data_IF_931911430362
#
_entry.id   IF_931911430362
#
_cell.length_a   1.000
_cell.length_b   1.000
_cell.length_c   1.000
_cell.angle_alpha   90.00
_cell.angle_beta   90.00
_cell.angle_gamma   90.00
#
_symmetry.space_group_name_H-M   'P 1'
#
loop_
_entity.id
_entity.type
_entity.pdbx_description
1 polymer ?
#
# COMPACT_ATOMS: atom_id res chain seq x y z
N UNK A 1 6.72 -51.84 -11.41
CA UNK A 1 7.01 -52.87 -12.54
C UNK A 1 8.26 -52.08 -12.99
N UNK A 2 8.81 -52.94 -13.18
CA UNK A 2 10.38 -53.04 -14.02
C UNK A 2 10.63 -52.65 -15.91
N UNK A 3 11.88 -52.08 -15.72
CA UNK A 3 12.66 -51.47 -17.00
C UNK A 3 12.16 -52.83 -17.94
N UNK A 4 12.21 -52.35 -19.35
CA UNK A 4 12.22 -52.97 -20.36
C UNK A 4 13.59 -52.23 -21.53
N UNK A 5 14.91 -52.16 -21.05
CA UNK A 5 15.63 -51.90 -22.40
C UNK A 5 15.32 -52.47 -23.76
N UNK A 6 15.45 -52.41 -24.43
CA UNK A 6 15.83 -52.82 -25.94
C UNK A 6 16.64 -51.22 -26.45
N UNK A 7 17.99 -52.41 -27.36
CA UNK A 7 18.85 -51.25 -27.71
C UNK A 7 18.49 -50.71 -29.00
N UNK A 8 19.09 -49.57 -29.49
CA UNK A 8 19.36 -49.16 -30.61
C UNK A 8 19.09 -50.34 -31.67
N UNK A 9 18.26 -50.37 -32.14
CA UNK A 9 18.95 -51.74 -33.83
C UNK A 9 19.72 -51.21 -35.01
N UNK A 10 20.78 -50.87 -34.89
CA UNK A 10 21.41 -50.57 -36.15
C UNK A 10 20.88 -50.51 -37.77
N UNK A 11 20.55 -50.12 -37.96
CA UNK A 11 19.84 -50.12 -39.32
C UNK A 11 20.63 -50.15 -39.98
N UNK A 12 22.00 -50.61 -40.35
CA UNK A 12 22.82 -50.62 -41.59
C UNK A 12 23.38 -52.14 -42.09
N UNK A 13 21.83 -53.00 -41.15
CA UNK A 13 22.20 -54.67 -41.89
C UNK A 13 21.25 -54.65 -42.81
N UNK A 14 21.37 -54.68 -44.60
CA UNK A 14 20.32 -55.56 -45.08
C UNK A 14 19.56 -54.79 -46.57
N UNK A 15 21.15 -54.24 -47.07
CA UNK A 15 20.44 -53.83 -48.53
C UNK A 15 21.61 -54.38 -49.43
N UNK A 16 22.46 -55.40 -49.34
CA UNK A 16 23.44 -55.66 -50.52
C UNK A 16 22.38 -55.16 -51.93
N UNK A 17 23.56 -54.66 -53.13
CA UNK A 17 24.27 -54.60 -54.14
C UNK A 17 23.29 -54.72 -54.94
N UNK A 18 22.02 -54.04 -55.15
CA UNK A 18 20.94 -53.47 -56.04
C UNK A 18 21.12 -52.16 -56.47
N UNK A 19 21.63 -51.76 -57.93
CA UNK A 19 21.34 -50.04 -58.16
C UNK A 19 21.56 -49.32 -57.40
N UNK A 20 22.86 -49.08 -57.50
CA UNK A 20 23.76 -47.70 -57.47
C UNK A 20 23.46 -46.72 -58.56
N UNK A 21 22.63 -46.98 -59.06
CA UNK A 21 22.38 -45.82 -60.62
C UNK A 21 20.60 -44.92 -60.55
N UNK A 22 20.97 -43.88 -60.74
CA UNK A 22 20.14 -42.52 -60.52
C UNK A 22 19.50 -42.00 -59.11
N UNK A 23 21.08 -40.95 -58.68
CA UNK A 23 20.89 -39.82 -58.05
C UNK A 23 21.08 -39.12 -59.27
N UNK A 24 20.57 -38.38 -60.19
CA UNK A 24 20.30 -37.44 -60.97
C UNK A 24 20.07 -35.67 -59.78
N UNK A 25 21.20 -35.19 -60.27
CA UNK A 25 21.34 -33.92 -60.15
C UNK A 25 20.19 -33.25 -60.68
N UNK A 26 19.21 -32.40 -59.90
CA UNK A 26 18.14 -31.66 -60.12
C UNK A 26 18.89 -30.80 -61.05
N UNK A 27 18.97 -30.47 -62.49
CA UNK A 27 19.03 -29.50 -63.28
C UNK A 27 18.14 -28.41 -63.32
N UNK A 28 17.43 -28.51 -63.77
CA UNK A 28 16.02 -27.69 -63.69
C UNK A 28 15.05 -28.17 -62.56
N UNK A 29 14.77 -26.92 -61.57
CA UNK A 29 13.69 -27.69 -60.69
C UNK A 29 12.65 -27.06 -60.78
N UNK A 30 12.44 -26.40 -61.77
CA UNK A 30 10.73 -26.42 -62.51
C UNK A 30 10.26 -27.59 -63.01
N UNK A 31 11.08 -28.06 -64.08
CA UNK A 31 10.63 -29.03 -65.00
C UNK A 31 10.40 -29.98 -63.42
N UNK A 32 10.81 -30.33 -62.84
CA UNK A 32 10.75 -31.77 -61.92
C UNK A 32 10.09 -31.52 -60.73
N UNK A 33 9.55 -30.06 -60.22
CA UNK A 33 8.56 -30.05 -59.53
C UNK A 33 7.46 -30.14 -60.32
N UNK A 34 7.21 -29.90 -61.70
CA UNK A 34 6.08 -29.91 -62.30
C UNK A 34 5.61 -31.70 -62.98
N UNK A 35 7.22 -32.76 -62.46
CA UNK A 35 6.67 -34.05 -62.66
C UNK A 35 6.18 -34.73 -61.32
N UNK A 36 6.09 -33.56 -60.06
CA UNK A 36 5.60 -34.66 -59.18
C UNK A 36 3.95 -34.59 -58.92
N UNK A 37 3.30 -35.58 -58.22
CA UNK A 37 2.01 -35.59 -58.11
C UNK A 37 1.68 -34.28 -57.15
N UNK A 38 0.58 -33.91 -57.18
CA UNK A 38 0.04 -32.49 -56.73
C UNK A 38 0.05 -32.51 -55.22
N UNK A 39 -0.18 -33.38 -54.59
CA UNK A 39 0.12 -33.52 -52.97
C UNK A 39 1.82 -33.78 -52.45
N UNK A 40 2.70 -33.72 -53.52
CA UNK A 40 3.83 -34.00 -53.14
C UNK A 40 4.38 -32.60 -53.15
N UNK A 41 4.10 -31.30 -53.81
CA UNK A 41 4.57 -30.77 -54.10
C UNK A 41 4.59 -29.30 -52.70
N UNK A 42 3.00 -29.43 -52.07
CA UNK A 42 2.93 -28.51 -51.05
C UNK A 42 4.14 -29.11 -50.16
N UNK A 43 4.32 -30.25 -49.52
CA UNK A 43 4.80 -30.69 -48.72
C UNK A 43 6.17 -30.55 -48.86
N UNK A 44 7.20 -30.39 -50.25
CA UNK A 44 8.67 -30.34 -50.37
C UNK A 44 8.39 -28.74 -50.32
N UNK A 45 7.57 -27.70 -50.24
CA UNK A 45 7.58 -26.54 -50.32
C UNK A 45 7.46 -26.25 -48.75
N UNK A 46 6.86 -27.01 -48.22
CA UNK A 46 7.03 -26.44 -46.57
C UNK A 46 8.22 -27.18 -45.33
N UNK A 47 8.88 -28.24 -46.42
CA UNK A 47 10.17 -28.25 -45.81
C UNK A 47 11.22 -27.16 -46.34
N UNK A 48 11.31 -26.68 -47.37
CA UNK A 48 11.68 -25.76 -48.21
C UNK A 48 11.79 -24.98 -47.06
N UNK A 49 10.48 -23.87 -46.99
CA UNK A 49 10.13 -23.05 -45.80
C UNK A 49 10.67 -23.41 -44.36
N UNK A 50 10.54 -24.66 -44.27
CA UNK A 50 11.09 -25.25 -42.65
C UNK A 50 12.85 -25.08 -42.99
N UNK A 51 13.49 -25.11 -43.87
CA UNK A 51 14.52 -25.33 -44.29
C UNK A 51 16.02 -24.12 -44.63
N UNK A 52 14.96 -23.62 -44.98
CA UNK A 52 15.48 -21.85 -45.65
C UNK A 52 15.13 -21.24 -44.39
N UNK A 53 14.51 -21.53 -43.30
CA UNK A 53 14.09 -20.41 -41.79
C UNK A 53 13.37 -19.21 -42.77
N UNK A 54 12.35 -19.37 -44.12
CA UNK A 54 11.41 -18.63 -44.37
C UNK A 54 10.20 -19.30 -44.19
N UNK A 55 10.16 -19.29 -42.62
CA UNK A 55 8.44 -19.20 -42.13
C UNK A 55 8.88 -17.31 -42.11
N UNK A 56 8.63 -16.97 -43.27
CA UNK A 56 7.88 -15.38 -42.64
C UNK A 56 6.36 -15.19 -42.07
N UNK A 57 5.79 -15.58 -41.25
CA UNK A 57 5.66 -15.15 -40.27
C UNK A 57 5.72 -13.86 -40.01
N UNK A 58 4.87 -12.46 -40.11
CA UNK A 58 5.36 -11.51 -39.78
C UNK A 58 5.14 -11.86 -38.34
N UNK A 59 6.41 -11.97 -37.96
CA UNK A 59 6.23 -11.93 -36.06
C UNK A 59 5.75 -10.75 -35.31
N UNK A 60 4.77 -10.37 -34.76
CA UNK A 60 4.89 -9.71 -33.79
C UNK A 60 5.80 -8.74 -33.42
N UNK A 61 5.92 -7.53 -33.58
CA UNK A 61 7.75 -6.51 -33.23
C UNK A 61 7.11 -6.90 -31.54
N UNK A 62 8.76 -7.21 -31.44
CA UNK A 62 9.34 -7.21 -29.99
C UNK A 62 9.29 -6.19 -29.09
N UNK A 63 9.25 -5.92 -28.08
CA UNK A 63 9.55 -4.85 -26.77
C UNK A 63 10.82 -4.16 -27.21
N UNK A 64 11.77 -4.91 -27.39
CA UNK A 64 13.15 -4.30 -27.95
C UNK A 64 13.10 -4.23 -29.45
N UNK A 65 13.00 -4.13 -30.32
CA UNK A 65 12.82 -4.00 -31.54
C UNK A 65 12.18 -3.00 -31.85
N UNK A 66 10.64 -2.59 -31.01
CA UNK A 66 10.09 -1.62 -31.23
C UNK A 66 11.18 -0.29 -30.43
N UNK A 67 11.38 -0.44 -29.30
CA UNK A 67 12.65 0.36 -28.95
C UNK A 67 13.43 0.67 -29.75
N UNK A 68 14.02 -0.20 -30.04
CA UNK A 68 15.27 -0.11 -31.25
C UNK A 68 14.98 1.02 -32.92
N UNK A 69 14.15 0.37 -33.40
CA UNK A 69 13.46 1.50 -33.99
C UNK A 69 12.98 2.73 -33.94
N UNK A 70 12.15 2.48 -33.02
CA UNK A 70 11.58 4.45 -32.32
C UNK A 70 12.79 5.19 -32.07
N UNK A 71 14.22 4.68 -32.01
CA UNK A 71 14.74 5.57 -31.18
C UNK A 71 16.35 5.39 -32.37
N UNK A 72 15.72 4.63 -33.81
CA UNK A 72 16.39 4.81 -34.52
C UNK A 72 18.20 4.33 -34.96
N UNK A 73 18.20 2.90 -33.63
CA UNK A 73 19.29 2.62 -33.79
C UNK A 73 18.95 0.80 -33.85
N UNK A 74 20.09 0.76 -34.63
CA UNK A 74 20.46 -1.31 -35.15
C UNK A 74 19.62 -2.00 -34.13
N UNK A 75 19.68 -1.89 -32.53
CA UNK A 75 19.51 -3.11 -31.66
C UNK A 75 19.88 -2.05 -30.19
N UNK A 76 18.97 -2.36 -29.05
CA UNK A 76 19.24 -2.30 -28.10
C UNK A 76 20.65 -2.05 -27.32
N UNK A 77 21.27 -2.78 -27.71
CA UNK A 77 22.78 -2.69 -27.57
C UNK A 77 23.55 -1.62 -27.73
N UNK A 78 22.88 -0.51 -28.46
CA UNK A 78 23.32 0.89 -28.76
C UNK A 78 22.84 1.91 -27.94
N UNK A 79 21.46 0.99 -26.82
CA UNK A 79 20.66 2.13 -26.06
C UNK A 79 21.39 2.15 -24.61
N UNK A 80 20.89 3.15 -23.44
CA UNK A 80 20.78 2.94 -22.19
C UNK A 80 19.51 3.83 -21.39
N UNK A 81 19.53 2.65 -20.30
CA UNK A 81 18.76 3.14 -19.71
C UNK A 81 18.86 3.40 -18.31
N UNK A 82 17.84 4.81 -17.46
CA UNK A 82 17.28 5.21 -16.06
C UNK A 82 16.41 4.37 -15.78
N UNK A 83 16.14 3.61 -14.66
CA UNK A 83 15.58 2.38 -14.22
C UNK A 83 14.95 3.01 -12.88
N UNK A 84 13.35 2.93 -12.71
CA UNK A 84 13.44 3.14 -11.29
C UNK A 84 12.70 2.29 -10.78
N UNK A 85 12.72 1.38 -9.49
CA UNK A 85 11.69 0.84 -8.64
C UNK A 85 10.62 1.34 -8.14
N UNK A 86 9.33 0.75 -8.01
CA UNK A 86 8.27 0.65 -8.00
C UNK A 86 7.73 0.18 -6.85
N UNK A 87 6.97 1.13 -6.04
CA UNK A 87 6.44 0.39 -4.46
C UNK A 87 5.23 0.30 -4.76
N UNK A 88 4.11 -0.49 -4.63
CA UNK A 88 2.76 -0.99 -4.22
C UNK A 88 1.94 0.51 -4.50
N UNK A 89 2.36 1.96 -3.85
CA UNK A 89 1.54 3.15 -4.30
C UNK A 89 2.54 4.11 -5.11
N UNK A 90 3.83 4.09 -5.52
CA UNK A 90 4.36 4.73 -6.95
C UNK A 90 4.10 4.38 -7.87
N UNK A 91 3.91 2.73 -8.14
CA UNK A 91 3.68 1.77 -9.52
C UNK A 91 1.95 2.15 -9.70
N UNK A 92 0.92 2.57 -9.16
CA UNK A 92 -0.27 2.98 -9.49
C UNK A 92 -0.08 4.48 -10.01
N UNK A 93 0.50 5.33 -9.30
CA UNK A 93 0.77 6.78 -9.41
C UNK A 93 1.45 7.36 -10.65
N UNK A 94 2.05 6.67 -10.99
CA UNK A 94 3.39 6.61 -11.93
C UNK A 94 2.60 6.34 -13.43
N UNK A 95 2.06 5.01 -13.04
CA UNK A 95 0.90 4.55 -14.72
C UNK A 95 0.17 5.27 -14.93
N UNK A 96 -0.66 6.29 -13.60
CA UNK A 96 -1.22 7.16 -13.52
C UNK A 96 -0.85 8.53 -15.06
N UNK A 97 0.97 8.80 -14.24
CA UNK A 97 1.21 9.83 -14.97
C UNK A 97 1.79 9.99 -16.08
N UNK A 98 1.69 8.19 -16.65
CA UNK A 98 2.08 8.02 -17.63
C UNK A 98 1.35 8.09 -18.64
N UNK A 99 0.05 7.20 -18.10
CA UNK A 99 -1.56 7.57 -18.77
C UNK A 99 -1.55 9.10 -19.24
N UNK A 100 -1.46 9.96 -18.55
CA UNK A 100 -1.78 11.78 -18.77
C UNK A 100 -0.69 11.98 -19.93
N UNK A 101 0.12 11.11 -20.05
CA UNK A 101 1.34 12.30 -20.83
C UNK A 101 1.24 11.23 -22.26
N UNK A 102 0.36 9.97 -22.43
CA UNK A 102 0.01 9.10 -23.61
C UNK A 102 -1.04 9.69 -23.97
N UNK A 103 -2.48 10.31 -22.79
CA UNK A 103 -3.00 11.27 -23.41
C UNK A 103 -2.45 12.60 -24.12
N UNK A 104 -1.93 13.30 -23.60
CA UNK A 104 -1.42 15.03 -23.79
C UNK A 104 -0.65 14.82 -25.14
N UNK A 105 -0.44 13.17 -25.81
CA UNK A 105 0.50 13.41 -26.78
C UNK A 105 0.19 12.18 -28.02
N UNK A 106 -0.66 12.14 -27.68
CA UNK A 106 -1.78 10.67 -28.60
C UNK A 106 -1.21 10.99 -30.04
N UNK A 107 -1.18 12.41 -30.49
CA UNK A 107 -1.25 12.17 -31.95
C UNK A 107 0.40 12.21 -32.48
N UNK A 108 1.06 11.86 -31.66
CA UNK A 108 2.94 12.20 -32.14
C UNK A 108 3.47 10.73 -31.52
N UNK A 109 2.89 10.39 -30.34
CA UNK A 109 3.20 9.25 -29.22
C UNK A 109 3.19 7.75 -29.83
N UNK A 110 3.90 6.83 -29.78
CA UNK A 110 3.76 5.24 -30.53
C UNK A 110 3.48 4.46 -29.16
N UNK A 111 2.47 3.71 -28.81
CA UNK A 111 2.29 2.71 -27.81
C UNK A 111 2.93 1.29 -28.79
N UNK A 112 3.68 0.79 -28.29
CA UNK A 112 4.45 -0.59 -28.43
C UNK A 112 4.76 -1.67 -27.50
N UNK A 113 4.66 -2.88 -27.19
CA UNK A 113 5.37 -4.49 -26.78
C UNK A 113 6.07 -3.89 -24.90
N UNK A 114 5.41 -4.25 -23.94
CA UNK A 114 6.14 -4.23 -22.81
C UNK A 114 7.27 -5.58 -22.61
N UNK A 115 5.94 -6.15 -22.55
CA UNK A 115 7.38 -7.62 -22.77
C UNK A 115 7.34 -8.72 -24.21
N UNK A 116 8.16 -9.17 -24.46
CA UNK A 116 8.07 -9.96 -25.95
C UNK A 116 7.76 -9.36 -26.85
N UNK A 117 6.82 -9.89 -27.75
CA UNK A 117 5.83 -9.85 -28.92
C UNK A 117 4.55 -9.23 -27.97
N UNK A 118 4.09 -9.37 -26.75
CA UNK A 118 2.90 -9.16 -25.82
C UNK A 118 2.09 -8.20 -26.43
N UNK A 119 0.91 -7.60 -26.80
CA UNK A 119 -0.14 -6.89 -26.76
C UNK A 119 0.16 -5.88 -25.73
N UNK A 120 0.34 -4.14 -26.02
CA UNK A 120 0.37 -3.24 -25.07
C UNK A 120 -0.84 -3.78 -23.75
N UNK A 121 -0.48 -3.73 -22.46
CA UNK A 121 -1.36 -3.82 -21.58
C UNK A 121 -1.90 -2.74 -20.79
N UNK A 122 -3.38 -2.29 -20.55
CA UNK A 122 -3.10 -1.92 -19.53
C UNK A 122 -4.78 -2.27 -18.93
N UNK A 123 -5.04 -1.42 -17.65
CA UNK A 123 -5.58 -2.13 -16.30
C UNK A 123 -5.98 -1.06 -15.88
N UNK A 124 -7.43 -1.31 -14.43
CA UNK A 124 -7.95 -0.37 -14.03
C UNK A 124 -7.76 -0.81 -12.28
N UNK A 125 -8.03 0.34 -11.46
CA UNK A 125 -7.16 0.15 -9.88
C UNK A 125 -8.44 0.80 -9.78
N UNK A 126 -9.42 0.42 -8.72
CA UNK A 126 -10.24 0.87 -7.83
C UNK A 126 -9.56 1.59 -6.74
N UNK A 127 -9.33 3.18 -6.41
CA UNK A 127 -9.70 3.47 -4.95
C UNK A 127 -10.63 4.42 -4.72
N UNK A 128 -11.09 3.38 -3.00
CA UNK A 128 -12.42 4.40 -2.47
C UNK A 128 -13.50 3.95 -3.97
N UNK A 129 -14.12 4.73 -4.07
CA UNK A 129 -15.51 5.18 -5.45
C UNK A 129 -15.28 5.30 -6.77
N UNK A 130 -13.48 5.69 -6.67
CA UNK A 130 -13.00 6.19 -7.92
C UNK A 130 -12.65 4.92 -9.14
N UNK A 131 -12.62 5.24 -10.08
CA UNK A 131 -11.70 4.05 -11.22
C UNK A 131 -10.70 4.52 -11.88
N UNK A 132 -9.69 3.64 -12.06
CA UNK A 132 -8.80 4.44 -12.31
C UNK A 132 -7.51 3.70 -13.48
N UNK A 133 -8.24 4.27 -15.01
CA UNK A 133 -7.51 3.24 -15.85
C UNK A 133 -6.15 3.54 -16.26
N UNK A 134 -5.12 2.70 -16.36
CA UNK A 134 -3.73 3.20 -16.12
C UNK A 134 -2.76 1.85 -17.13
N UNK A 135 -1.80 2.82 -17.29
CA UNK A 135 -1.15 0.95 -18.02
C UNK A 135 -0.37 0.16 -17.02
N UNK A 136 -0.77 -0.81 -17.66
CA UNK A 136 -0.21 -2.51 -16.95
C UNK A 136 0.83 -2.58 -17.46
N UNK A 137 1.41 -2.61 -18.39
CA UNK A 137 3.17 -3.38 -18.76
C UNK A 137 3.23 -2.76 -20.37
N UNK A 138 3.62 -1.96 -21.16
CA UNK A 138 3.77 -1.07 -22.49
C UNK A 138 5.46 -0.28 -22.14
N UNK A 139 5.43 0.02 -23.43
CA UNK A 139 6.32 0.97 -24.16
C UNK A 139 6.02 2.06 -24.90
N UNK A 140 6.19 3.21 -24.66
CA UNK A 140 5.62 4.31 -25.25
C UNK A 140 7.13 5.17 -25.60
N UNK A 141 7.05 5.53 -27.03
CA UNK A 141 7.94 6.15 -27.67
C UNK A 141 7.67 8.00 -27.58
N UNK A 142 8.22 8.30 -27.39
CA UNK A 142 8.00 10.00 -27.44
C UNK A 142 9.14 10.27 -28.31
N UNK A 143 8.67 11.15 -29.20
CA UNK A 143 9.42 11.72 -30.70
C UNK A 143 10.29 12.93 -29.93
N UNK A 144 11.54 13.51 -30.73
CA UNK A 144 12.43 14.47 -30.28
C UNK A 144 11.24 15.87 -30.25
N UNK A 145 11.22 16.41 -29.21
CA UNK A 145 10.42 17.96 -29.63
C UNK A 145 9.12 17.63 -28.63
N UNK A 146 9.00 16.64 -28.11
CA UNK A 146 8.12 16.11 -27.22
C UNK A 146 8.09 16.45 -25.55
N UNK A 147 8.92 15.55 -24.73
CA UNK A 147 8.79 15.27 -23.50
C UNK A 147 10.53 15.72 -23.48
N UNK A 148 11.51 15.87 -24.85
CA UNK A 148 13.02 16.59 -24.37
C UNK A 148 12.88 16.75 -25.68
N UNK A 149 13.55 18.46 -25.75
CA UNK A 149 13.62 19.06 -26.87
C UNK A 149 14.59 18.52 -28.19
N UNK A 150 15.36 17.66 -27.50
CA UNK A 150 16.48 17.49 -28.90
C UNK A 150 16.96 16.07 -28.83
N UNK A 151 16.37 15.19 -28.10
CA UNK A 151 15.81 13.73 -28.03
C UNK A 151 14.93 13.40 -28.36
N UNK A 152 14.82 12.11 -28.84
CA UNK A 152 13.70 10.70 -28.52
C UNK A 152 13.53 10.09 -27.06
N UNK A 153 12.85 9.51 -26.82
CA UNK A 153 12.62 8.35 -25.63
C UNK A 153 11.80 7.74 -25.69
N UNK A 154 11.94 6.66 -25.07
CA UNK A 154 10.90 5.40 -25.14
C UNK A 154 10.58 5.33 -23.68
N UNK A 155 9.48 5.02 -23.04
CA UNK A 155 8.82 4.77 -21.70
C UNK A 155 8.76 3.65 -21.51
N UNK A 156 9.09 2.63 -20.67
CA UNK A 156 8.81 1.18 -20.06
C UNK A 156 8.49 1.28 -18.88
N UNK A 157 6.74 0.76 -18.45
CA UNK A 157 6.74 0.55 -17.43
C UNK A 157 6.24 -1.15 -17.27
N UNK A 158 6.54 -1.81 -16.07
CA UNK A 158 6.25 -2.78 -15.67
C UNK A 158 5.64 -2.02 -14.10
N UNK A 159 4.51 -2.38 -14.25
CA UNK A 159 3.09 -2.16 -12.68
C UNK A 159 2.87 -3.59 -12.48
N UNK A 160 3.13 -4.69 -13.22
CA UNK A 160 2.89 -6.05 -12.39
C UNK A 160 3.81 -6.08 -11.40
N UNK A 161 3.54 -6.93 -10.24
CA UNK A 161 4.47 -7.41 -9.24
C UNK A 161 4.33 -8.90 -9.15
N UNK A 162 5.40 -9.38 -9.55
CA UNK A 162 4.96 -10.91 -9.32
C UNK A 162 6.26 -11.27 -9.10
N UNK A 163 6.51 -12.45 -8.38
CA UNK A 163 8.25 -13.65 -8.51
C UNK A 163 9.37 -13.09 -9.60
N UNK A 164 8.43 -13.37 -10.58
CA UNK A 164 9.24 -13.01 -11.83
C UNK A 164 9.67 -11.65 -12.66
N UNK A 165 8.70 -10.64 -11.99
CA UNK A 165 8.89 -9.21 -12.44
C UNK A 165 8.94 -8.15 -11.11
N UNK A 166 9.67 -7.21 -10.73
CA UNK A 166 9.52 -5.94 -9.64
C UNK A 166 8.85 -4.80 -10.61
N UNK A 167 8.05 -4.40 -9.99
CA UNK A 167 7.38 -3.34 -10.56
C UNK A 167 8.60 -2.30 -11.09
N UNK A 168 8.22 -1.48 -11.65
CA UNK A 168 9.33 -0.50 -12.75
C UNK A 168 9.43 0.30 -13.69
N UNK A 169 9.76 1.51 -13.70
CA UNK A 169 9.00 2.43 -14.55
C UNK A 169 10.94 2.45 -15.52
N UNK A 170 11.37 2.85 -16.85
CA UNK A 170 12.60 2.75 -17.15
C UNK A 170 12.21 3.88 -18.64
N UNK A 171 13.38 4.48 -18.25
CA UNK A 171 13.00 5.60 -19.34
C UNK A 171 14.86 5.21 -20.42
N UNK A 172 14.46 4.72 -21.89
CA UNK A 172 15.44 4.40 -22.67
C UNK A 172 15.98 5.52 -23.63
N UNK A 173 17.22 5.96 -23.98
CA UNK A 173 17.69 6.80 -24.63
C UNK A 173 19.54 6.43 -25.37
N UNK A 174 19.35 7.28 -26.17
CA UNK A 174 21.23 7.15 -26.96
C UNK A 174 21.74 7.30 -25.51
N UNK A 175 22.95 7.12 -25.98
CA UNK A 175 24.28 7.09 -25.01
C UNK A 175 24.29 8.80 -24.15
N UNK A 176 24.36 9.27 -25.24
CA UNK A 176 24.73 11.11 -25.37
C UNK A 176 23.42 11.56 -24.18
N UNK A 177 22.53 10.93 -24.23
CA UNK A 177 21.19 11.52 -23.53
C UNK A 177 20.77 11.18 -22.22
N UNK A 178 21.70 10.25 -21.82
CA UNK A 178 21.91 9.51 -20.09
C UNK A 178 21.53 10.62 -19.18
N UNK A 179 21.29 11.75 -19.15
CA UNK A 179 21.10 13.33 -18.19
C UNK A 179 19.43 13.29 -18.63
N UNK A 180 19.27 13.25 -19.78
CA UNK A 180 17.56 13.76 -19.57
C UNK A 180 17.03 12.32 -19.51
N UNK A 181 17.40 11.48 -20.09
CA UNK A 181 16.10 9.88 -19.42
C UNK A 181 16.24 10.44 -17.50
N UNK A 182 16.80 10.74 -17.12
CA UNK A 182 16.66 11.11 -15.74
C UNK A 182 15.81 12.14 -15.34
N UNK A 183 15.73 13.05 -16.32
CA UNK A 183 15.28 14.79 -15.88
C UNK A 183 13.77 13.95 -16.24
N UNK A 184 13.60 13.04 -17.34
CA UNK A 184 11.95 12.72 -17.88
C UNK A 184 11.13 11.58 -16.67
N UNK A 185 12.42 10.80 -15.77
CA UNK A 185 12.02 10.28 -14.83
C UNK A 185 11.45 10.73 -13.07
N UNK A 186 12.24 12.17 -13.35
CA UNK A 186 12.17 13.08 -12.27
C UNK A 186 10.79 13.53 -12.48
N UNK A 187 10.50 14.53 -13.60
CA UNK A 187 9.42 14.84 -14.22
C UNK A 187 8.21 14.31 -13.93
N UNK A 188 8.31 12.47 -14.21
CA UNK A 188 7.27 11.79 -14.11
C UNK A 188 6.91 11.22 -12.79
N UNK A 189 7.95 11.69 -11.54
CA UNK A 189 7.96 10.91 -10.58
C UNK A 189 7.07 12.38 -9.78
N UNK A 190 7.76 13.75 -9.84
CA UNK A 190 6.81 14.37 -9.51
C UNK A 190 5.15 14.70 -9.46
N UNK A 191 5.17 14.13 -10.87
CA UNK A 191 3.36 14.63 -11.43
C UNK A 191 3.02 13.30 -11.02
N UNK A 192 3.52 12.29 -10.57
CA UNK A 192 2.89 10.94 -10.23
C UNK A 192 2.58 11.08 -8.92
N UNK A 193 3.20 11.80 -7.94
CA UNK A 193 2.83 12.10 -6.77
C UNK A 193 1.88 13.79 -6.64
N UNK A 194 1.69 14.33 -7.62
CA UNK A 194 0.51 15.37 -7.67
C UNK A 194 -0.75 14.91 -7.64
N UNK A 195 -0.47 13.69 -8.68
CA UNK A 195 -1.52 12.79 -9.00
C UNK A 195 -2.22 11.42 -7.83
N UNK A 196 -1.33 11.64 -6.80
CA UNK A 196 -1.52 10.69 -5.94
C UNK A 196 -3.15 10.66 -5.04
N UNK A 197 -3.89 9.76 -4.86
CA UNK A 197 -5.14 9.46 -5.27
C UNK A 197 -5.76 9.04 -3.97
N UNK A 198 -4.48 8.59 -2.97
CA UNK A 198 -4.99 8.91 -1.50
C UNK A 198 -4.95 10.00 -0.48
N UNK A 199 -4.30 11.33 -1.32
CA UNK A 199 -4.23 12.32 -1.04
C UNK A 199 -5.65 13.07 -0.16
N UNK A 200 -5.44 13.61 0.76
CA UNK A 200 -6.44 13.90 1.90
C UNK A 200 -7.65 12.91 2.49
N UNK A 201 -7.25 10.99 1.56
CA UNK A 201 -8.19 10.54 2.65
C UNK A 201 -7.73 9.64 3.68
N UNK A 202 -8.78 8.96 4.05
CA UNK A 202 -8.14 7.74 5.30
C UNK A 202 -8.10 6.88 4.49
N UNK A 203 -6.66 6.55 4.80
CA UNK A 203 -6.17 4.52 4.18
C UNK A 203 -5.60 3.75 5.85
N UNK A 204 -5.80 2.55 4.96
CA UNK A 204 -5.01 1.86 6.03
C UNK A 204 -4.04 1.14 5.02
N UNK A 205 -2.49 1.08 6.13
CA UNK A 205 -1.79 0.46 5.44
C UNK A 205 -1.63 -0.85 6.21
N UNK A 206 -1.73 -1.96 5.46
CA UNK A 206 -1.66 -3.24 5.75
C UNK A 206 -0.48 -4.54 5.16
N UNK A 207 0.19 -5.62 5.38
CA UNK A 207 1.21 -6.18 4.90
C UNK A 207 0.55 -7.25 4.24
N UNK A 208 0.20 -7.17 2.86
CA UNK A 208 -0.59 -8.34 2.30
C UNK A 208 0.55 -8.66 0.45
N UNK A 209 1.94 -9.31 0.91
CA UNK A 209 3.15 -9.24 0.50
C UNK A 209 3.85 -8.11 0.03
N UNK A 210 3.91 -6.98 0.60
CA UNK A 210 3.92 -5.75 0.76
C UNK A 210 3.41 -4.65 1.11
N UNK A 211 3.89 -3.67 1.30
CA UNK A 211 2.87 -2.36 1.83
C UNK A 211 1.59 -2.09 1.00
N UNK A 212 0.59 -2.33 0.83
CA UNK A 212 -0.53 -2.25 0.89
C UNK A 212 -2.04 -1.27 1.21
N UNK A 213 -2.29 -0.03 0.73
CA UNK A 213 -3.12 0.91 0.97
C UNK A 213 -4.11 0.87 0.37
N UNK A 214 -5.15 0.92 1.44
CA UNK A 214 -6.65 0.75 1.04
C UNK A 214 -7.43 1.91 1.76
N UNK A 215 -8.66 2.66 1.05
CA UNK A 215 -8.96 3.59 1.58
C UNK A 215 -9.97 3.04 2.66
N UNK A 216 -10.29 3.74 3.58
CA UNK A 216 -11.29 2.93 4.72
C UNK A 216 -12.12 4.51 5.10
N UNK A 217 -13.24 4.18 5.97
CA UNK A 217 -14.52 5.11 6.21
C UNK A 217 -14.01 4.94 7.58
N UNK A 218 -13.57 6.13 8.52
CA UNK A 218 -13.67 6.61 9.76
C UNK A 218 -14.82 6.71 10.41
N UNK A 219 -14.89 5.70 11.73
CA UNK A 219 -16.06 5.99 12.29
C UNK A 219 -16.88 6.79 12.38
N UNK A 220 -18.27 7.40 12.10
CA UNK A 220 -18.80 8.16 12.23
C UNK A 220 -19.24 8.78 14.00
N UNK A 221 -19.32 7.54 14.56
CA UNK A 221 -19.57 8.21 15.81
C UNK A 221 -19.08 9.23 16.91
N UNK A 222 -17.67 9.00 17.13
CA UNK A 222 -16.71 9.50 17.58
C UNK A 222 -16.97 11.38 17.47
N UNK A 223 -16.70 11.95 18.66
CA UNK A 223 -16.62 13.44 18.79
C UNK A 223 -15.93 14.10 20.39
N UNK A 224 -15.00 14.96 20.01
CA UNK A 224 -14.82 15.88 21.05
C UNK A 224 -15.55 15.90 22.23
N UNK A 225 -17.05 16.05 21.71
CA UNK A 225 -18.34 15.91 22.91
C UNK A 225 -18.75 14.73 23.39
N UNK A 226 -18.37 13.36 22.70
CA UNK A 226 -18.43 12.14 23.32
C UNK A 226 -17.64 11.63 23.95
N UNK A 227 -16.02 11.92 23.29
CA UNK A 227 -14.62 10.96 24.03
C UNK A 227 -14.51 11.99 25.27
N UNK A 228 -14.74 11.74 26.13
CA UNK A 228 -14.48 12.42 27.67
C UNK A 228 -13.07 12.07 27.83
N UNK A 229 -11.73 12.58 27.62
CA UNK A 229 -10.71 12.75 28.03
C UNK A 229 -9.83 13.92 28.87
N UNK A 230 -8.44 13.57 30.06
CA UNK A 230 -8.05 15.09 30.17
C UNK A 230 -8.09 16.15 28.87
N UNK A 231 -8.35 17.24 29.32
CA UNK A 231 -7.79 18.20 28.30
C UNK A 231 -6.65 18.57 27.80
N UNK A 232 -5.22 17.54 28.77
CA UNK A 232 -3.97 17.54 28.11
C UNK A 232 -3.75 16.78 27.12
N UNK A 233 -4.70 16.23 26.91
CA UNK A 233 -4.33 15.09 25.69
C UNK A 233 -5.10 16.04 24.37
N UNK A 234 -6.21 16.76 24.02
CA UNK A 234 -6.89 17.92 23.09
C UNK A 234 -5.77 18.48 22.92
N UNK A 235 -5.34 19.25 24.09
CA UNK A 235 -4.00 20.23 24.17
C UNK A 235 -2.59 19.73 23.26
N UNK A 236 -2.25 19.17 23.16
CA UNK A 236 -0.89 18.38 22.33
C UNK A 236 -1.38 17.73 21.27
N UNK A 237 -2.48 17.28 21.34
CA UNK A 237 -2.81 16.86 19.72
C UNK A 237 -3.42 17.98 18.91
N UNK A 238 -3.80 19.36 19.56
CA UNK A 238 -4.20 20.38 19.10
C UNK A 238 -2.71 21.13 18.67
N UNK A 239 -1.50 20.91 19.31
CA UNK A 239 -0.40 21.38 19.01
C UNK A 239 0.03 20.61 18.02
N UNK A 240 0.23 19.68 17.67
CA UNK A 240 0.48 18.75 17.01
C UNK A 240 -0.29 19.18 15.59
N UNK A 241 -1.31 18.96 15.50
CA UNK A 241 -2.33 19.38 14.12
C UNK A 241 -1.49 21.11 13.83
N UNK A 242 -1.37 21.86 14.80
CA UNK A 242 -0.83 23.04 13.90
C UNK A 242 0.78 23.46 13.78
N UNK A 243 1.66 22.48 14.26
CA UNK A 243 2.97 22.68 14.09
C UNK A 243 2.96 21.77 12.67
N UNK A 244 2.30 20.52 12.52
CA UNK A 244 2.62 19.90 11.12
C UNK A 244 1.63 21.01 9.48
N UNK A 245 0.41 21.63 9.71
CA UNK A 245 -0.34 22.23 8.93
C UNK A 245 -0.14 23.71 9.05
N UNK A 246 -0.22 24.24 9.99
CA UNK A 246 0.25 25.98 10.11
C UNK A 246 1.52 26.74 10.37
N UNK A 247 2.11 26.01 10.93
CA UNK A 247 3.08 26.06 11.45
C UNK A 247 4.78 25.70 11.06
N UNK A 248 4.66 24.72 10.21
CA UNK A 248 5.50 24.11 9.48
C UNK A 248 6.76 25.03 8.61
N UNK A 249 6.10 26.16 8.17
CA UNK A 249 7.10 26.38 7.41
C UNK A 249 8.17 27.31 8.59
N UNK A 250 7.30 28.13 9.45
CA UNK A 250 8.20 28.45 10.34
C UNK A 250 9.41 27.84 11.21
N UNK A 251 8.37 26.80 11.85
CA UNK A 251 9.32 25.47 12.18
C UNK A 251 10.72 25.12 11.17
N UNK A 252 10.42 24.70 10.39
CA UNK A 252 11.75 24.33 9.36
C UNK A 252 12.44 25.28 8.60
N UNK A 253 12.24 26.56 8.60
CA UNK A 253 13.15 27.87 8.91
C UNK A 253 13.92 28.02 9.99
N UNK A 254 13.60 27.54 11.04
CA UNK A 254 14.51 27.83 12.35
C UNK A 254 15.07 26.31 12.75
N UNK A 255 15.14 25.53 11.94
CA UNK A 255 15.78 24.68 11.64
C UNK A 255 15.10 23.35 13.26
N UNK A 256 13.47 23.84 13.72
CA UNK A 256 13.35 23.18 14.32
C UNK A 256 12.41 21.90 14.37
N UNK A 257 12.00 21.73 12.82
CA UNK A 257 11.35 20.62 12.34
C UNK A 257 9.58 20.51 13.09
N UNK A 258 9.33 20.41 12.05
CA UNK A 258 7.64 19.97 11.87
C UNK A 258 6.97 19.03 12.50
N UNK A 259 7.67 17.87 12.26
CA UNK A 259 7.28 16.11 12.80
C UNK A 259 6.85 16.50 14.22
N UNK A 260 6.48 15.69 14.72
CA UNK A 260 5.71 15.94 15.64
C UNK A 260 5.24 14.18 15.63
N UNK A 261 5.85 13.61 17.09
CA UNK A 261 4.88 12.46 17.79
C UNK A 261 4.21 12.76 19.20
N UNK A 262 2.94 11.99 19.26
CA UNK A 262 2.14 12.11 20.66
C UNK A 262 1.70 10.89 20.74
N UNK A 263 1.96 10.32 22.18
CA UNK A 263 1.82 9.06 22.93
C UNK A 263 0.98 9.04 23.53
N UNK A 264 -0.16 8.21 23.80
CA UNK A 264 -1.50 8.36 24.63
C UNK A 264 -1.27 6.86 25.28
N UNK A 265 -0.72 6.81 26.54
CA UNK A 265 -0.81 5.97 27.68
C UNK A 265 -1.28 5.48 28.41
N UNK A 266 -2.41 4.66 29.20
CA UNK A 266 -3.14 3.96 30.16
C UNK A 266 -3.67 3.31 29.90
N UNK A 267 -4.61 2.42 30.85
CA UNK A 267 -5.19 1.06 30.62
C UNK A 267 -6.28 1.13 29.21
N UNK A 268 -6.59 -0.45 29.24
CA UNK A 268 -7.25 -0.83 28.21
C UNK A 268 -8.70 -0.19 28.72
N UNK A 269 -9.28 0.32 27.64
CA UNK A 269 -10.69 0.92 27.54
C UNK A 269 -11.03 2.18 28.13
N UNK A 270 -9.66 3.15 28.36
CA UNK A 270 -10.19 4.09 28.50
C UNK A 270 -9.90 5.76 27.53
N UNK A 271 -10.33 5.05 26.33
CA UNK A 271 -10.74 5.82 25.29
C UNK A 271 -9.14 6.13 24.66
N UNK A 272 -8.43 6.06 23.93
CA UNK A 272 -7.29 5.90 23.34
C UNK A 272 -7.61 5.78 22.07
N UNK A 273 -7.81 4.57 21.44
CA UNK A 273 -8.45 4.45 19.68
C UNK A 273 -9.83 5.47 20.04
N UNK A 274 -10.22 5.74 20.90
CA UNK A 274 -11.69 6.89 20.34
C UNK A 274 -11.51 8.47 19.64
N UNK A 275 -10.39 9.05 20.87
CA UNK A 275 -9.39 9.76 20.80
C UNK A 275 -8.57 9.80 18.96
N UNK A 276 -8.05 9.07 18.63
CA UNK A 276 -7.38 8.96 17.30
C UNK A 276 -8.23 8.48 16.19
N UNK A 277 -9.70 8.00 16.41
CA UNK A 277 -10.93 8.49 15.77
C UNK A 277 -11.41 9.84 15.71
N UNK A 278 -11.83 10.36 16.49
CA UNK A 278 -12.00 11.72 16.72
C UNK A 278 -10.62 12.67 15.79
N UNK A 279 -9.12 12.91 15.85
CA UNK A 279 -8.98 13.34 15.26
C UNK A 279 -8.26 13.15 14.56
N UNK A 280 -8.59 11.95 13.54
CA UNK A 280 -8.71 11.68 12.01
C UNK A 280 -10.00 12.08 11.50
N UNK A 281 -10.68 11.97 12.20
CA UNK A 281 -11.97 12.43 10.95
C UNK A 281 -11.96 13.59 11.21
N UNK A 282 -11.73 15.04 12.10
CA UNK A 282 -11.32 15.85 12.08
C UNK A 282 -10.60 16.49 10.80
N UNK A 283 -9.54 15.80 10.94
CA UNK A 283 -8.15 16.27 9.68
C UNK A 283 -8.27 16.01 8.69
N UNK A 284 -9.41 14.20 8.47
CA UNK A 284 -9.15 14.07 6.88
C UNK A 284 -9.48 15.07 6.16
N UNK A 285 -8.70 14.36 4.51
CA UNK A 285 -9.24 15.99 3.73
C UNK A 285 -7.97 16.92 3.61
N UNK A 286 -8.09 17.53 4.51
CA UNK A 286 -6.85 18.49 5.04
C UNK A 286 -5.59 17.53 5.03
N UNK A 287 -5.92 16.79 5.84
CA UNK A 287 -4.21 15.53 6.07
C UNK A 287 -4.73 14.41 5.50
N UNK A 288 -3.73 13.68 4.97
CA UNK A 288 -3.98 11.94 5.01
C UNK A 288 -3.82 11.48 5.94
N UNK A 289 -4.89 10.26 5.86
CA UNK A 289 -4.82 9.87 7.35
C UNK A 289 -4.29 8.41 7.17
N UNK A 290 -3.29 7.66 7.80
CA UNK A 290 -2.80 6.62 7.62
C UNK A 290 -2.65 5.57 8.97
N UNK A 291 -3.93 4.94 9.26
CA UNK A 291 -3.74 3.79 10.04
C UNK A 291 -3.07 2.31 9.62
N UNK A 292 -1.84 2.48 10.67
CA UNK A 292 -1.29 1.01 10.42
C UNK A 292 -1.55 -0.15 11.53
N UNK A 293 -1.87 -0.98 10.61
CA UNK A 293 -2.44 -2.39 10.74
C UNK A 293 -0.93 -2.67 11.85
N UNK A 294 -1.30 -3.62 12.96
CA UNK A 294 0.06 -4.34 13.60
C UNK A 294 1.16 -4.77 13.05
N UNK A 295 0.85 -5.95 11.80
CA UNK A 295 1.59 -6.42 10.98
C UNK A 295 2.28 -5.69 10.11
N UNK A 296 1.49 -4.29 9.74
CA UNK A 296 2.16 -3.66 8.99
C UNK A 296 3.56 -2.32 9.59
N UNK A 297 3.22 -2.28 11.10
CA UNK A 297 4.03 -1.53 11.93
C UNK A 297 5.04 -2.18 12.73
N UNK A 298 4.96 -3.51 12.16
CA UNK A 298 5.90 -4.48 12.86
C UNK A 298 6.82 -5.02 11.87
N UNK A 299 6.46 -4.89 10.62
CA UNK A 299 7.50 -5.42 9.22
C UNK A 299 7.79 -4.07 8.25
N UNK A 300 6.79 -3.20 7.94
CA UNK A 300 7.01 -2.15 7.40
C UNK A 300 7.36 -0.81 7.32
N UNK A 301 7.00 -0.45 8.61
CA UNK A 301 6.37 1.13 9.32
C UNK A 301 7.57 2.28 8.86
N UNK A 302 9.02 2.01 8.41
CA UNK A 302 9.42 2.23 7.67
C UNK A 302 9.36 3.30 6.20
N UNK A 303 8.91 1.57 5.66
CA UNK A 303 8.45 2.47 4.05
C UNK A 303 6.91 2.56 4.12
N UNK A 304 6.21 2.78 5.58
CA UNK A 304 4.79 3.54 4.76
C UNK A 304 5.14 5.16 5.57
N UNK A 305 6.38 5.34 6.30
CA UNK A 305 6.92 6.95 6.89
C UNK A 305 7.40 7.64 5.51
N UNK A 306 8.21 6.56 4.73
CA UNK A 306 8.75 6.94 3.07
C UNK A 306 7.41 7.42 2.41
N UNK A 307 6.16 6.47 2.63
CA UNK A 307 4.71 6.77 1.66
C UNK A 307 4.43 8.46 1.86
N UNK A 308 4.64 8.50 3.73
CA UNK A 308 3.63 9.78 4.26
C UNK A 308 4.78 10.86 3.74
N UNK A 309 6.13 11.05 3.82
CA UNK A 309 7.17 11.76 3.07
C UNK A 309 6.33 12.18 1.79
N UNK A 310 6.73 10.86 0.91
CA UNK A 310 6.25 11.11 -0.44
C UNK A 310 4.77 12.11 -0.78
N UNK A 311 4.03 12.10 -0.16
CA UNK A 311 2.64 12.62 -0.10
C UNK A 311 2.80 14.33 0.35
N UNK A 312 4.06 14.43 0.71
CA UNK A 312 4.06 15.69 0.93
C UNK A 312 3.55 16.97 2.17
N UNK A 313 2.52 16.00 2.85
CA UNK A 313 1.73 16.28 4.19
C UNK A 313 0.64 17.73 4.09
N UNK A 314 -0.41 17.43 4.88
CA UNK A 314 0.39 16.72 6.26
C UNK A 314 -0.54 15.97 6.07
N UNK A 315 0.03 14.55 6.80
CA UNK A 315 -0.36 13.27 7.52
C UNK A 315 -0.40 13.14 8.50
N UNK A 316 -1.29 12.35 8.98
CA UNK A 316 -1.73 11.84 10.05
C UNK A 316 -1.08 10.77 10.04
N UNK A 317 -0.48 9.90 11.39
CA UNK A 317 -0.19 8.57 10.93
C UNK A 317 -0.77 8.00 12.64
N UNK A 318 -1.68 6.96 12.13
CA UNK A 318 -2.30 6.42 13.71
C UNK A 318 -1.45 5.24 13.53
N UNK A 319 -0.74 4.48 14.69
CA UNK A 319 -0.09 3.39 15.49
C UNK A 319 -1.11 2.97 16.82
N UNK A 320 -1.67 2.22 16.25
CA UNK A 320 -2.72 1.13 18.37
C UNK A 320 -1.40 0.19 18.65
N UNK A 321 -2.20 0.37 19.84
CA UNK A 321 -1.62 -1.17 20.87
C UNK A 321 -0.45 -0.94 20.21
N UNK A 322 0.44 -0.50 20.27
CA UNK A 322 2.21 -0.29 19.71
C UNK A 322 2.73 -1.48 20.93
N UNK A 323 2.82 -1.62 21.76
CA UNK A 323 3.04 -2.42 22.77
C UNK A 323 2.24 -4.21 22.41
N UNK A 324 1.66 -4.13 21.55
CA UNK A 324 1.40 -5.65 20.68
C UNK A 324 2.22 -6.25 19.90
N UNK A 325 2.89 -5.11 19.47
CA UNK A 325 4.02 -5.43 18.12
C UNK A 325 6.16 -4.62 18.52
N UNK A 326 5.84 -3.61 19.51
CA UNK A 326 7.19 -3.31 19.47
C UNK A 326 7.19 -3.34 21.40
N UNK A 327 7.70 -4.93 21.86
CA UNK A 327 7.71 -4.86 23.10
C UNK A 327 9.62 -4.37 23.35
N UNK A 328 9.66 -4.56 24.86
CA UNK A 328 11.36 -4.48 25.07
C UNK A 328 12.12 -5.41 24.36
N UNK A 329 13.02 -5.28 23.96
CA UNK A 329 14.20 -5.96 23.95
C UNK A 329 14.18 -7.33 24.16
N UNK A 330 13.72 -8.44 23.30
CA UNK A 330 14.04 -9.71 23.20
C UNK A 330 14.94 -9.75 22.05
N UNK A 331 15.99 -10.54 21.90
CA UNK A 331 16.75 -10.16 20.56
C UNK A 331 16.17 -10.76 19.42
N UNK A 332 15.81 -9.34 18.67
CA UNK A 332 15.13 -9.70 17.33
C UNK A 332 13.76 -8.85 17.04
N UNK A 333 13.37 -8.56 18.20
CA UNK A 333 12.33 -7.28 17.79
C UNK A 333 12.16 -6.57 16.87
N UNK A 334 12.02 -6.90 15.46
CA UNK A 334 11.78 -6.18 14.53
C UNK A 334 10.61 -5.03 14.53
N UNK A 335 9.60 -5.11 14.98
CA UNK A 335 8.58 -4.06 15.59
C UNK A 335 9.52 -2.68 16.15
N UNK A 336 10.17 -3.19 16.97
CA UNK A 336 10.69 -1.96 18.03
C UNK A 336 11.89 -1.47 16.90
N UNK A 337 12.77 -2.20 16.11
CA UNK A 337 13.71 -1.74 15.03
C UNK A 337 12.90 -0.65 13.74
N UNK A 338 12.01 -1.10 13.70
CA UNK A 338 10.91 -0.15 12.42
C UNK A 338 10.86 0.61 13.03
N UNK A 339 10.10 0.85 14.26
CA UNK A 339 9.69 2.30 15.18
C UNK A 339 10.45 3.25 15.71
N UNK A 340 12.01 2.44 15.36
CA UNK A 340 12.87 3.70 15.63
C UNK A 340 13.77 4.47 14.76
N UNK A 341 13.71 3.37 13.63
CA UNK A 341 14.00 4.38 12.10
C UNK A 341 13.15 5.25 11.82
N UNK A 342 11.28 4.30 12.05
CA UNK A 342 10.49 5.22 11.16
C UNK A 342 9.94 6.67 12.49
N UNK A 343 10.62 7.00 13.29
CA UNK A 343 10.59 8.03 14.11
C UNK A 343 12.49 8.84 13.87
N UNK A 344 13.00 8.79 13.41
CA UNK A 344 14.43 9.00 13.33
C UNK A 344 14.48 9.35 11.61
N UNK A 345 12.88 10.07 10.82
CA UNK A 345 12.53 10.48 10.05
C UNK A 345 13.31 12.16 9.61
N UNK A 346 13.36 12.71 8.66
CA UNK A 346 13.16 13.97 8.23
C UNK A 346 12.67 14.74 9.17
N UNK A 347 13.29 15.55 9.68
CA UNK A 347 12.86 16.91 10.81
C UNK A 347 11.49 17.57 10.07
N UNK A 348 11.69 17.89 8.94
CA UNK A 348 11.17 19.17 8.36
C UNK A 348 9.80 18.49 7.77
N UNK A 349 9.60 16.83 7.88
CA UNK A 349 8.80 16.38 6.93
C UNK A 349 6.82 16.41 7.96
N UNK A 350 6.23 16.78 6.87
CA UNK A 350 4.70 17.65 7.89
C UNK A 350 3.92 15.97 8.24
N UNK A 351 4.12 15.08 9.54
CA UNK A 351 3.92 14.30 9.79
C UNK A 351 3.75 14.61 11.10
N UNK A 352 2.41 14.10 11.68
CA UNK A 352 2.10 13.96 12.77
C UNK A 352 1.58 12.54 13.31
N UNK A 353 2.73 11.92 14.11
CA UNK A 353 2.12 10.38 14.29
C UNK A 353 1.30 10.14 15.53
N UNK A 354 0.32 10.08 16.16
CA UNK A 354 -0.56 9.78 17.16
C UNK A 354 -0.59 7.85 17.40
N UNK A 355 -0.05 7.79 18.64
CA UNK A 355 0.46 6.41 18.93
C UNK A 355 -0.36 6.02 20.43
N UNK A 356 -0.96 5.02 20.16
CA UNK A 356 -1.22 4.76 21.71
C UNK A 356 -1.11 3.16 22.32
N UNK A 357 -0.78 2.92 23.69
CA UNK A 357 -0.42 1.90 24.48
C UNK A 357 -1.20 1.93 25.37
N UNK A 358 -1.13 0.53 25.67
CA UNK A 358 -1.75 0.22 26.96
C UNK A 358 -0.70 -0.03 28.11
N UNK A 359 0.47 -0.24 28.30
CA UNK A 359 1.36 -0.43 29.41
C UNK A 359 2.59 1.10 28.71
N UNK A 360 3.15 1.86 29.17
CA UNK A 360 3.87 2.54 28.59
C UNK A 360 5.07 2.09 29.12
N UNK A 361 5.42 1.39 29.99
CA UNK A 361 6.57 0.64 30.76
C UNK A 361 7.45 -0.73 29.82
N UNK A 362 6.32 -1.10 29.04
CA UNK A 362 6.60 -2.15 28.03
C UNK A 362 7.08 -1.85 26.61
N UNK A 363 7.20 -0.03 26.30
CA UNK A 363 8.29 0.14 25.40
C UNK A 363 9.33 0.52 25.83
N UNK A 364 10.81 0.57 24.99
CA UNK A 364 12.08 1.29 25.28
C UNK A 364 11.94 2.29 25.63
N UNK A 365 12.72 2.56 26.07
CA UNK A 365 13.04 4.09 26.79
C UNK A 365 13.77 4.72 25.63
N UNK A 366 14.19 3.90 25.03
CA UNK A 366 14.72 4.86 23.41
C UNK A 366 13.30 5.33 22.56
N UNK A 367 12.74 4.81 23.05
CA UNK A 367 11.34 5.08 21.84
C UNK A 367 10.36 6.27 22.32
N UNK A 368 10.38 6.27 23.70
CA UNK A 368 9.99 7.44 24.38
C UNK A 368 10.81 8.77 24.89
N UNK A 369 12.04 8.36 23.94
CA UNK A 369 12.67 9.88 24.20
C UNK A 369 12.38 11.07 23.36
N UNK A 370 12.38 12.25 23.47
CA UNK A 370 12.32 13.27 23.30
C UNK A 370 12.67 13.64 21.82
N UNK A 371 11.93 14.51 21.02
CA UNK A 371 12.25 14.06 19.77
C UNK A 371 12.32 12.89 18.26
N UNK A 372 11.46 11.56 19.45
CA UNK A 372 10.70 10.53 18.57
C UNK A 372 9.00 10.89 18.94
N UNK A 373 8.38 10.49 20.51
CA UNK A 373 7.81 10.72 20.89
C UNK A 373 7.89 12.18 22.04
N UNK A 374 7.56 13.23 21.23
CA UNK A 374 7.72 14.93 22.09
C UNK A 374 6.60 15.18 23.17
N UNK A 375 5.21 14.30 23.32
CA UNK A 375 4.72 14.32 23.89
C UNK A 375 4.11 13.32 24.30
N UNK A 376 4.21 12.44 25.93
CA UNK A 376 3.49 11.54 26.19
C UNK A 376 2.66 12.00 27.09
N UNK A 377 0.79 11.79 27.23
CA UNK A 377 0.13 11.71 27.45
C UNK A 377 -0.46 10.35 27.99
N UNK A 378 -0.85 10.80 29.45
CA UNK A 378 -1.72 9.43 30.20
C UNK A 378 -3.23 10.17 29.89
N UNK A 379 -3.90 9.11 29.71
CA UNK A 379 -5.23 8.30 29.59
C UNK A 379 -5.42 7.59 30.88
N UNK A 380 -5.39 8.06 31.60
CA UNK A 380 -5.93 7.13 32.59
C UNK A 380 -7.37 6.94 33.21
N UNK A 381 -7.72 5.95 34.49
CA UNK A 381 -9.50 6.05 34.99
C UNK A 381 -10.16 7.49 35.11
N UNK A 382 -11.22 7.56 34.63
CA UNK A 382 -11.81 9.18 34.52
C UNK A 382 -12.56 9.28 36.24
N UNK A 383 -12.02 10.50 36.46
CA UNK A 383 -12.44 10.92 37.71
C UNK A 383 -13.94 10.70 38.00
N UNK A 384 -14.31 10.90 38.78
CA UNK A 384 -15.79 10.76 38.99
C UNK A 384 -16.73 12.05 38.16
N UNK A 385 -16.59 13.25 38.33
CA UNK A 385 -17.18 13.75 37.16
C UNK A 385 -17.11 13.65 35.90
N UNK A 386 -15.76 13.20 35.30
CA UNK A 386 -15.67 12.54 33.76
C UNK A 386 -16.78 11.01 33.71
N UNK A 387 -16.30 10.59 34.49
CA UNK A 387 -17.72 9.28 34.73
C UNK A 387 -19.11 9.57 34.61
N UNK A 388 -19.44 10.61 34.92
CA UNK A 388 -20.77 11.44 34.80
C UNK A 388 -21.32 11.44 33.43
N UNK A 389 -20.10 12.24 33.20
CA UNK A 389 -20.07 12.71 32.08
C UNK A 389 -20.08 11.71 30.70
N UNK A 390 -19.48 10.67 31.18
CA UNK A 390 -19.16 9.52 29.92
C UNK A 390 -20.67 8.95 30.20
N UNK A 391 -21.28 8.37 31.17
CA UNK A 391 -22.51 8.00 31.73
C UNK A 391 -23.57 8.56 31.02
N UNK A 392 -23.42 10.25 31.46
CA UNK A 392 -24.42 10.69 30.63
C UNK A 392 -24.69 11.11 29.16
N UNK A 393 -23.67 10.82 28.23
CA UNK A 393 -23.42 10.67 27.13
C UNK A 393 -23.74 9.32 26.65
N UNK A 394 -23.15 8.47 27.64
CA UNK A 394 -23.83 7.30 26.52
C UNK A 394 -25.30 6.65 26.82
N UNK A 395 -26.08 7.38 28.06
CA UNK A 395 -27.92 6.94 28.05
C UNK A 395 -28.62 7.75 27.24
N UNK A 396 -27.70 9.21 26.89
CA UNK A 396 -28.72 10.31 26.14
C UNK A 396 -29.51 10.05 25.14
N UNK A 397 -29.63 8.80 24.25
CA UNK A 397 -29.90 8.84 23.22
C UNK A 397 -31.09 7.51 23.27
N UNK A 398 -31.10 7.13 24.99
CA UNK A 398 -31.50 5.96 25.49
C UNK A 398 -33.03 6.30 26.23
N UNK A 399 -34.15 5.15 25.61
CA UNK A 399 -35.34 5.11 26.78
C UNK A 399 -34.96 5.29 27.82
N UNK A 400 -35.59 6.76 28.28
CA UNK A 400 -35.44 7.02 30.12
C UNK A 400 -33.88 7.65 30.56
N UNK A 401 -33.10 7.20 30.02
CA UNK A 401 -31.78 7.88 29.84
C UNK A 401 -31.56 9.19 30.61
N UNK A 402 -32.36 10.82 29.99
CA UNK A 402 -32.59 11.61 30.81
C UNK A 402 -33.31 12.00 32.09
N UNK A 403 -33.96 10.91 32.26
CA UNK A 403 -34.33 10.76 33.94
C UNK A 403 -33.31 10.19 35.00
N UNK A 404 -31.83 9.48 34.65
CA UNK A 404 -31.27 9.01 35.02
C UNK A 404 -30.43 9.45 36.32
N UNK A 405 -30.27 9.29 37.51
CA UNK A 405 -29.64 9.83 38.85
C UNK A 405 -28.09 9.63 38.04
N UNK A 406 -27.64 9.91 37.46
CA UNK A 406 -26.09 9.96 37.11
C UNK A 406 -25.03 10.04 38.02
N UNK A 407 -25.10 10.82 38.97
CA UNK A 407 -23.92 11.16 40.08
C UNK A 407 -23.96 9.48 41.02
N UNK A 408 -25.60 9.38 41.26
CA UNK A 408 -26.04 8.24 42.20
C UNK A 408 -25.62 7.00 41.51
N UNK A 409 -25.54 7.07 40.48
CA UNK A 409 -24.91 5.58 39.41
C UNK A 409 -23.25 5.47 39.89
N UNK A 410 -22.94 6.84 39.37
CA UNK A 410 -21.62 6.85 39.15
C UNK A 410 -21.03 6.29 40.71
N UNK A 411 -21.45 6.91 41.72
CA UNK A 411 -20.95 7.01 43.40
C UNK A 411 -20.99 5.38 43.49
N UNK A 412 -21.74 4.56 42.66
CA UNK A 412 -21.83 3.23 43.12
C UNK A 412 -20.98 2.35 42.37
N UNK A 413 -19.82 2.97 41.49
CA UNK A 413 -19.20 2.26 40.23
C UNK A 413 -17.75 1.74 41.21
N UNK A 414 -17.11 0.48 40.44
CA UNK A 414 -16.01 0.35 41.93
C UNK A 414 -14.64 1.20 40.77
N UNK A 415 -13.73 1.21 42.06
CA UNK A 415 -12.72 2.16 41.86
C UNK A 415 -11.92 1.29 40.85
N UNK A 416 -11.85 2.29 39.97
CA UNK A 416 -10.58 2.21 38.26
C UNK A 416 -11.44 1.79 37.46
N UNK A 417 -13.10 2.35 37.68
CA UNK A 417 -13.75 1.76 36.11
C UNK A 417 -13.43 2.66 35.06
N UNK A 418 -13.39 1.65 33.72
CA UNK A 418 -13.11 2.73 32.64
C UNK A 418 -14.03 2.99 31.79
N UNK A 419 -14.30 3.58 30.68
CA UNK A 419 -14.84 3.97 29.67
C UNK A 419 -15.71 3.12 28.88
N UNK A 420 -14.60 1.59 28.75
CA UNK A 420 -15.71 0.65 28.28
C UNK A 420 -16.66 0.00 29.18
N UNK A 421 -16.00 -0.41 30.60
CA UNK A 421 -16.56 -0.86 31.77
C UNK A 421 -18.59 -0.20 31.76
N UNK A 422 -18.06 1.06 31.90
CA UNK A 422 -18.94 2.43 32.03
C UNK A 422 -20.22 1.66 30.81
N UNK A 423 -19.79 1.54 29.43
CA UNK A 423 -20.73 1.33 28.65
C UNK A 423 -20.92 0.01 28.33
N UNK A 424 -20.70 -1.07 29.29
CA UNK A 424 -21.01 -2.47 29.56
C UNK A 424 -22.03 -2.22 30.54
N UNK A 425 -22.04 -1.58 31.64
CA UNK A 425 -23.01 -1.46 32.36
C UNK A 425 -24.23 -0.76 32.06
N UNK A 426 -24.30 -0.25 31.05
CA UNK A 426 -25.39 0.74 29.98
C UNK A 426 -25.90 -0.08 29.26
N UNK A 427 -25.05 -1.43 28.75
CA UNK A 427 -25.51 -2.18 27.48
C UNK A 427 -26.26 -3.82 28.37
N UNK A 428 -25.75 -3.76 29.70
CA UNK A 428 -26.72 -4.88 30.49
C UNK A 428 -27.55 -3.62 30.91
N UNK A 429 -27.92 -3.13 31.37
CA UNK A 429 -29.10 -1.97 31.69
C UNK A 429 -30.14 -2.02 30.60
N UNK A 430 -29.47 -1.80 29.55
CA UNK A 430 -30.69 -1.94 28.03
C UNK A 430 -31.11 -3.74 27.92
N UNK A 431 -30.46 -4.38 28.30
CA UNK A 431 -30.51 -5.77 27.50
C UNK A 431 -31.80 -6.44 28.71
N UNK A 432 -31.06 -6.03 30.27
CA UNK A 432 -32.25 -6.45 31.18
C UNK A 432 -33.52 -5.30 31.49
N UNK A 433 -33.22 -3.96 30.79
CA UNK A 433 -34.88 -2.81 31.18
C UNK A 433 -36.18 -3.76 30.23
N UNK A 434 -36.79 -3.30 30.60
CA UNK A 434 -38.40 -3.79 30.19
C UNK A 434 -38.55 -2.69 28.97
N UNK A 435 -39.12 -3.45 27.45
CA UNK A 435 -38.47 -2.60 26.15
C UNK A 435 -37.44 -2.05 26.13
N UNK A 436 -36.30 -1.92 26.18
CA UNK A 436 -35.23 -1.75 26.32
C UNK A 436 -34.84 0.21 26.92
N UNK A 437 -35.99 0.14 27.93
CA UNK A 437 -35.84 1.67 28.65
C UNK A 437 -35.16 0.92 30.05
N UNK A 438 -33.80 2.17 30.49
CA UNK A 438 -33.37 2.53 31.53
C UNK A 438 -33.82 3.47 32.73
N UNK A 439 -33.44 3.07 33.56
CA UNK A 439 -33.50 4.09 34.89
C UNK A 439 -32.59 3.58 35.95
N UNK A 440 -32.25 4.53 36.98
CA UNK A 440 -31.44 4.79 38.11
C UNK A 440 -31.50 3.34 38.32
N UNK A 441 -32.62 2.31 39.03
CA UNK A 441 -32.77 1.32 39.33
C UNK A 441 -31.97 0.10 38.79
N UNK A 442 -32.37 0.37 37.48
CA UNK A 442 -31.90 -1.27 36.58
C UNK A 442 -30.41 -0.87 36.64
N UNK A 443 -29.65 0.41 36.87
CA UNK A 443 -28.23 0.70 36.26
C UNK A 443 -27.92 0.44 37.44
N UNK A 444 -28.25 0.71 38.88
CA UNK A 444 -27.47 0.28 40.18
C UNK A 444 -27.86 -1.29 40.67
N UNK A 445 -28.72 -1.89 39.59
CA UNK A 445 -28.81 -3.19 39.84
C UNK A 445 -27.52 -4.12 39.04
N UNK A 446 -27.10 -3.60 37.69
CA UNK A 446 -26.23 -3.99 37.00
C UNK A 446 -24.76 -3.77 37.53
N UNK A 447 -24.46 -2.48 38.49
CA UNK A 447 -23.46 -2.09 39.18
C UNK A 447 -23.17 -2.97 40.39
N UNK A 448 -24.02 -2.90 41.50
CA UNK A 448 -24.44 -4.17 42.23
C UNK A 448 -24.14 -5.39 41.75
N UNK A 449 -24.62 -5.89 40.75
CA UNK A 449 -24.21 -7.58 40.56
C UNK A 449 -22.53 -7.30 40.12
N UNK A 450 -21.64 -6.56 40.06
CA UNK A 450 -20.49 -6.90 39.68
C UNK A 450 -20.26 -7.28 38.13
N UNK A 451 -20.80 -7.31 37.78
CA UNK A 451 -21.05 -8.22 36.16
C UNK A 451 -20.01 -7.17 35.35
N UNK A 452 -19.93 -5.75 35.32
CA UNK A 452 -19.31 -4.80 34.56
C UNK A 452 -17.90 -5.16 33.56
N UNK A 453 -17.23 -5.93 35.02
CA UNK A 453 -15.76 -6.34 34.29
C UNK A 453 -15.97 -7.86 33.76
N UNK A 454 -15.28 -8.30 32.84
CA UNK A 454 -15.15 -10.00 32.16
C UNK A 454 -14.14 -10.46 33.42
N UNK A 455 -14.42 -11.62 33.95
CA UNK A 455 -13.77 -12.25 35.00
C UNK A 455 -13.87 -13.74 34.48
N UNK A 456 -12.42 -13.79 34.24
CA UNK A 456 -12.28 -15.26 33.89
C UNK A 456 -12.80 -16.22 35.16
N UNK A 457 -13.47 -17.45 35.06
CA UNK A 457 -13.95 -17.95 36.20
C UNK A 457 -12.92 -18.68 36.52
N UNK A 458 -12.38 -18.60 37.56
CA UNK A 458 -11.50 -19.18 38.37
C UNK A 458 -11.91 -20.43 39.29
N UNK A 459 -12.17 -21.61 38.47
CA UNK A 459 -12.12 -22.76 39.02
C UNK A 459 -11.86 -23.85 37.63
N UNK A 460 -11.55 -24.80 38.48
CA UNK A 460 -11.64 -25.92 37.90
C UNK A 460 -12.96 -26.97 37.60
N UNK A 461 -13.25 -26.74 36.43
CA UNK A 461 -14.85 -27.45 35.84
C UNK A 461 -14.88 -28.83 35.75
N UNK A 462 -16.05 -29.07 37.15
CA UNK A 462 -16.11 -30.37 37.06
C UNK A 462 -17.21 -31.03 36.02
#
# INVERSE_FOLDING_TARGET
MTLTDRPLTDLTAGVTDGDRTRRHPIEDLGAWLDGLDYGVRPALRALGELLVGVAERESAESAERFTARCLGVPDCGHLVDEQRELNPVSRLTTALALAELIDAHADVCETGPGECAYPPKWTQTEIGDQRYRHPLCLRVHFPVGTLLADAGCVIHIEARDSIMHSAEVSAYVTPDNQAHARVVLDRLAERANELNPYRGRAVRASNKHGLNLTVIDLPSAATRNTVIVPDAVWTEVDLGITAVRDRHRILNAHGLGARRGVLLCGPPGTGKSAVSAVVAREVVGEFTVIYVEAKAGEDLLTAVVEEAQRLGGPVLIVLEDVDLWCRARAAGDRGLSELLQAMDIDADARILTLASTNDAATLDKAAIRTGRFDSVVEVGYPAAAEAVRILAALIRDIPGGPAVDTEAVVAALPERITGSDIREVVRRAVLAGEEGKISTSVLLAEVGAGRCRASVPAGMYL
#
